data_IF_702454117369
#
_entry.id   IF_702454117369
#
_cell.length_a   1.000
_cell.length_b   1.000
_cell.length_c   1.000
_cell.angle_alpha   90.00
_cell.angle_beta   90.00
_cell.angle_gamma   90.00
#
_symmetry.space_group_name_H-M   'P 1'
#
loop_
_entity.id
_entity.type
_entity.pdbx_description
1 polymer ?
#
# COMPACT_ATOMS: atom_id res chain seq x y z
N UNK A 1 -8.86 -19.99 12.79
CA UNK A 1 -9.52 -20.47 11.28
C UNK A 1 -8.50 -18.69 10.62
N UNK A 2 -8.05 -18.91 9.94
CA UNK A 2 -7.28 -17.76 9.30
C UNK A 2 -8.27 -16.88 8.58
N UNK A 3 -8.25 -15.56 8.82
CA UNK A 3 -8.75 -14.40 8.04
C UNK A 3 -8.03 -13.79 7.39
N UNK A 4 -8.29 -13.49 6.05
CA UNK A 4 -7.48 -12.37 5.48
C UNK A 4 -8.23 -11.20 4.81
N UNK A 5 -7.64 -10.28 4.94
CA UNK A 5 -7.83 -8.82 4.63
C UNK A 5 -6.63 -8.00 3.66
N UNK A 6 -7.57 -7.31 3.27
CA UNK A 6 -7.18 -6.92 1.74
C UNK A 6 -6.40 -5.42 1.49
N UNK A 7 -5.55 -4.97 1.09
CA UNK A 7 -5.27 -3.45 1.07
C UNK A 7 -5.01 -3.14 -0.12
N UNK A 8 -6.11 -3.09 -0.79
CA UNK A 8 -6.37 -2.20 -2.36
C UNK A 8 -5.97 -0.74 -2.34
N UNK A 9 -5.42 -0.48 -3.45
CA UNK A 9 -5.56 1.14 -3.90
C UNK A 9 -6.71 1.90 -3.76
N UNK A 10 -6.39 3.18 -3.60
CA UNK A 10 -7.17 3.86 -3.61
C UNK A 10 -8.49 4.10 -5.17
N UNK A 11 -9.47 3.58 -4.90
CA UNK A 11 -10.33 4.22 -6.40
C UNK A 11 -10.09 4.90 -6.72
N UNK A 12 -9.85 6.60 -6.24
CA UNK A 12 -9.82 7.89 -6.56
C UNK A 12 -8.27 7.69 -7.78
N UNK A 13 -6.92 6.82 -7.21
CA UNK A 13 -6.10 7.15 -7.87
C UNK A 13 -6.12 5.87 -9.46
N UNK A 14 -7.00 5.12 -9.21
CA UNK A 14 -7.27 4.00 -10.39
C UNK A 14 -8.10 5.16 -11.21
N UNK A 15 -8.84 5.95 -10.78
CA UNK A 15 -10.25 6.35 -11.56
C UNK A 15 -9.02 7.79 -12.52
N UNK A 16 -8.46 8.34 -11.22
CA UNK A 16 -7.50 9.43 -12.22
C UNK A 16 -6.33 8.66 -13.21
N UNK A 17 -6.07 7.70 -13.21
CA UNK A 17 -4.95 7.27 -13.99
C UNK A 17 -5.56 7.09 -15.49
N UNK A 18 -7.05 5.90 -15.18
CA UNK A 18 -7.60 5.97 -16.27
C UNK A 18 -8.17 7.12 -17.23
N UNK A 19 -8.27 7.94 -16.51
CA UNK A 19 -8.54 9.40 -17.41
C UNK A 19 -7.36 9.89 -17.66
N UNK A 20 -6.37 9.83 -17.03
CA UNK A 20 -5.36 10.43 -17.74
C UNK A 20 -4.34 9.11 -18.98
N UNK A 21 -5.02 7.97 -19.61
CA UNK A 21 -4.66 7.26 -20.44
C UNK A 21 -5.36 7.63 -21.21
N UNK A 22 -6.94 7.62 -21.36
CA UNK A 22 -7.59 8.28 -21.66
C UNK A 22 -7.95 9.83 -22.57
N UNK A 23 -7.15 10.47 -21.93
CA UNK A 23 -6.76 11.85 -22.54
C UNK A 23 -5.40 11.87 -23.59
N UNK A 24 -4.45 10.67 -22.95
CA UNK A 24 -3.28 10.66 -24.02
C UNK A 24 -3.92 10.02 -25.23
N UNK A 25 -4.90 8.22 -25.58
CA UNK A 25 -5.04 8.19 -26.60
C UNK A 25 -5.71 9.25 -26.92
N UNK A 26 -6.63 10.06 -26.87
CA UNK A 26 -7.21 10.98 -27.16
C UNK A 26 -6.81 12.39 -28.15
N UNK A 27 -5.21 12.41 -27.37
CA UNK A 27 -4.24 13.00 -28.32
C UNK A 27 -3.49 12.52 -29.11
N UNK A 28 -3.18 11.08 -28.93
CA UNK A 28 -2.73 10.54 -30.18
C UNK A 28 -3.85 10.34 -31.41
N UNK A 29 -4.66 10.00 -31.46
CA UNK A 29 -6.03 9.92 -32.35
C UNK A 29 -6.02 11.07 -32.70
N UNK A 30 -6.16 12.38 -32.38
CA UNK A 30 -6.00 13.42 -32.30
C UNK A 30 -4.82 14.11 -33.20
N UNK A 31 -3.51 13.75 -33.17
CA UNK A 31 -2.65 13.80 -33.85
C UNK A 31 -2.34 13.10 -35.13
N UNK A 32 -2.59 11.97 -34.93
CA UNK A 32 -3.32 11.06 -36.53
C UNK A 32 -3.78 12.09 -37.31
N UNK A 33 -5.19 12.12 -36.83
CA UNK A 33 -6.34 13.05 -37.40
C UNK A 33 -5.67 14.22 -38.47
N UNK A 34 -4.67 14.75 -37.40
CA UNK A 34 -4.08 16.39 -38.12
C UNK A 34 -2.74 16.28 -38.38
N UNK A 35 -2.64 15.03 -39.17
CA UNK A 35 -1.13 14.52 -40.00
C UNK A 35 -0.11 14.51 -39.80
N UNK A 36 0.13 14.47 -38.04
CA UNK A 36 1.27 15.01 -37.01
C UNK A 36 1.43 13.10 -36.75
N UNK A 37 1.89 12.56 -37.66
CA UNK A 37 1.66 11.27 -37.91
C UNK A 37 3.20 10.62 -37.17
N UNK A 38 4.07 11.40 -37.01
CA UNK A 38 5.64 11.00 -36.46
C UNK A 38 5.20 11.24 -34.47
N UNK A 39 4.41 12.71 -33.92
CA UNK A 39 4.41 12.81 -33.23
C UNK A 39 3.20 11.87 -32.08
N UNK A 40 2.17 11.02 -33.20
CA UNK A 40 1.51 10.20 -32.23
C UNK A 40 2.16 8.54 -31.84
N UNK A 41 3.12 8.37 -33.16
CA UNK A 41 4.05 7.65 -32.83
C UNK A 41 5.04 7.74 -32.26
N UNK A 42 5.57 8.65 -31.54
CA UNK A 42 6.38 8.81 -30.26
C UNK A 42 5.52 8.92 -29.15
N UNK A 43 4.81 9.09 -29.43
CA UNK A 43 3.12 9.42 -27.73
C UNK A 43 2.96 7.79 -27.21
N UNK A 44 3.00 7.18 -28.60
CA UNK A 44 2.41 5.95 -28.03
C UNK A 44 3.53 4.99 -27.61
N UNK A 45 4.94 5.34 -28.31
CA UNK A 45 6.03 4.39 -28.07
C UNK A 45 6.18 4.56 -26.64
N UNK A 46 6.03 6.11 -26.27
CA UNK A 46 6.53 6.03 -24.74
C UNK A 46 5.17 6.26 -23.74
N UNK A 47 4.25 6.27 -24.15
CA UNK A 47 2.64 6.22 -23.22
C UNK A 47 2.60 4.98 -23.02
N UNK A 48 2.12 4.18 -24.17
CA UNK A 48 1.81 2.61 -23.88
C UNK A 48 2.69 1.89 -22.56
N UNK A 49 4.34 1.60 -22.79
CA UNK A 49 5.09 1.00 -21.95
C UNK A 49 5.19 1.49 -20.60
N UNK A 50 4.82 2.91 -20.79
CA UNK A 50 4.73 3.71 -19.18
C UNK A 50 3.21 3.61 -18.57
N UNK A 51 2.32 3.53 -18.77
CA UNK A 51 0.98 2.95 -18.98
C UNK A 51 1.08 1.62 -18.31
N UNK A 52 1.56 0.58 -19.12
CA UNK A 52 1.25 -0.75 -18.56
C UNK A 52 2.22 -0.57 -17.21
N UNK A 53 3.75 -0.12 -17.00
CA UNK A 53 4.63 0.27 -15.84
C UNK A 53 3.83 0.41 -14.39
N UNK A 54 3.24 1.74 -15.04
CA UNK A 54 2.36 2.48 -13.67
C UNK A 54 0.74 1.39 -13.43
N UNK A 55 0.75 0.57 -14.17
CA UNK A 55 -0.68 -0.36 -14.04
C UNK A 55 -0.29 -1.62 -12.78
N UNK A 56 1.01 -1.82 -13.60
CA UNK A 56 1.49 -3.14 -12.31
C UNK A 56 1.82 -2.46 -11.45
N UNK A 57 2.47 -1.25 -11.13
CA UNK A 57 2.61 -0.76 -9.90
C UNK A 57 1.41 -0.43 -9.37
N UNK A 58 0.43 0.35 -9.81
CA UNK A 58 -0.97 0.97 -9.26
C UNK A 58 -2.19 -0.10 -8.79
N UNK A 59 -2.05 -1.17 -9.65
CA UNK A 59 -3.44 -1.60 -9.24
C UNK A 59 -2.68 -3.49 -9.29
N UNK A 60 -1.65 -4.02 -9.60
CA UNK A 60 -1.38 -5.33 -9.76
C UNK A 60 -0.40 -5.28 -8.15
N UNK A 61 0.20 -4.62 -7.98
CA UNK A 61 1.07 -4.68 -6.70
C UNK A 61 0.10 -4.32 -5.33
N UNK A 62 -0.52 -3.76 -5.26
CA UNK A 62 -1.33 -3.33 -3.89
C UNK A 62 -2.51 -4.96 -3.99
N UNK A 63 -2.79 -5.16 -5.07
CA UNK A 63 -4.17 -5.85 -5.19
C UNK A 63 -3.36 -6.82 -4.74
N UNK A 64 -2.20 -7.19 -4.61
CA UNK A 64 -1.42 -8.90 -3.87
C UNK A 64 -0.97 -8.76 -2.37
N UNK A 65 -1.42 -7.34 -1.97
CA UNK A 65 -1.06 -6.86 -0.55
C UNK A 65 -2.30 -7.46 0.19
N UNK A 66 -1.98 -8.57 1.31
CA UNK A 66 -2.83 -8.90 2.15
C UNK A 66 -1.98 -9.07 3.52
N UNK A 67 -2.93 -9.32 4.94
CA UNK A 67 -2.51 -9.60 6.04
C UNK A 67 -3.53 -10.34 6.52
N UNK A 68 -2.93 -11.54 6.89
CA UNK A 68 -3.70 -13.15 7.14
C UNK A 68 -3.48 -13.02 8.30
N UNK A 69 -4.48 -12.66 9.13
CA UNK A 69 -4.66 -13.40 11.17
C UNK A 69 -4.85 -14.96 11.17
N UNK A 70 -3.92 -15.18 11.69
CA UNK A 70 -3.62 -16.73 12.20
C UNK A 70 -3.59 -17.00 13.30
N UNK A 71 -4.10 -18.09 14.05
CA UNK A 71 -3.85 -18.71 15.19
C UNK A 71 -2.40 -18.59 15.95
N UNK A 72 -1.49 -18.57 14.89
CA UNK A 72 0.10 -18.70 15.77
C UNK A 72 0.46 -17.36 15.38
N UNK A 73 -0.01 -16.63 14.50
CA UNK A 73 0.25 -15.02 14.48
C UNK A 73 -0.04 -13.74 13.13
N UNK A 74 0.30 -13.02 12.52
CA UNK A 74 -0.01 -12.23 11.58
C UNK A 74 0.85 -12.54 10.87
N UNK A 75 0.59 -12.81 9.41
CA UNK A 75 0.96 -13.30 8.21
C UNK A 75 1.20 -11.76 7.27
N UNK A 76 2.12 -11.48 7.19
CA UNK A 76 1.94 -9.92 6.60
C UNK A 76 2.61 -9.64 5.02
N UNK A 77 2.02 -9.99 3.59
CA UNK A 77 2.29 -10.33 2.61
C UNK A 77 1.92 -9.10 2.06
N UNK A 78 2.71 -7.98 1.19
CA UNK A 78 2.89 -7.08 0.58
C UNK A 78 4.01 -7.08 -0.04
N UNK A 79 4.08 -7.54 -0.93
CA UNK A 79 5.30 -8.05 -1.92
C UNK A 79 5.00 -6.52 -2.89
N UNK A 80 6.32 -5.98 -3.36
CA UNK A 80 7.59 -6.31 -3.22
C UNK A 80 8.41 -5.34 -2.18
N UNK A 81 7.35 -4.66 -1.38
CA UNK A 81 7.66 -3.89 -0.40
C UNK A 81 7.96 -4.34 1.22
N UNK A 82 7.15 -5.33 1.33
CA UNK A 82 7.27 -5.45 2.85
C UNK A 82 6.10 -7.40 3.00
N UNK A 83 7.12 -8.29 3.86
CA UNK A 83 6.43 -9.51 4.15
C UNK A 83 7.15 -9.72 5.33
N UNK A 84 6.61 -10.24 6.02
CA UNK A 84 6.57 -10.11 7.86
C UNK A 84 5.55 -11.50 8.16
N UNK A 85 6.50 -11.92 9.05
CA UNK A 85 5.88 -13.20 10.15
C UNK A 85 5.47 -12.40 11.30
N UNK A 86 4.52 -12.03 12.17
CA UNK A 86 5.06 -11.96 13.08
C UNK A 86 3.95 -12.76 14.03
N UNK A 87 4.64 -13.63 15.00
CA UNK A 87 3.71 -14.00 15.98
C UNK A 87 3.29 -13.89 17.58
N UNK A 88 2.26 -14.44 17.57
CA UNK A 88 1.64 -13.62 18.64
C UNK A 88 2.56 -13.43 19.88
N UNK A 89 3.18 -14.51 20.18
CA UNK A 89 4.26 -14.72 20.87
C UNK A 89 5.34 -13.47 21.25
N UNK A 90 5.56 -12.80 20.40
CA UNK A 90 6.48 -11.37 19.99
C UNK A 90 5.66 -10.07 20.08
N UNK A 91 4.48 -10.27 20.32
CA UNK A 91 3.71 -9.58 20.42
C UNK A 91 3.61 -8.32 21.96
N UNK A 92 4.34 -7.54 21.89
CA UNK A 92 4.55 -6.83 23.18
C UNK A 92 2.60 -5.61 23.64
N UNK A 93 2.16 -5.31 22.57
CA UNK A 93 1.31 -4.45 22.79
C UNK A 93 0.60 -4.43 21.46
N UNK A 94 -0.75 -4.46 21.33
CA UNK A 94 -1.96 -3.84 20.41
C UNK A 94 -2.55 -2.74 20.48
N UNK A 95 -2.13 -1.31 19.78
CA UNK A 95 -3.08 -0.44 19.96
C UNK A 95 -3.34 0.10 18.88
N UNK A 96 -4.97 1.15 18.91
CA UNK A 96 -5.05 2.12 17.44
C UNK A 96 -4.17 2.91 17.47
N UNK A 97 -3.98 3.41 16.53
CA UNK A 97 -2.99 4.36 16.23
C UNK A 97 -3.17 5.37 15.07
N UNK A 98 -3.09 6.58 14.83
CA UNK A 98 -2.97 7.30 13.72
C UNK A 98 -1.62 8.18 12.82
N UNK A 99 -1.39 7.61 11.75
CA UNK A 99 -0.07 8.37 11.26
C UNK A 99 0.04 9.33 10.78
N UNK A 100 -1.22 9.98 10.75
CA UNK A 100 -1.62 11.65 10.85
C UNK A 100 -1.23 12.54 11.76
N UNK A 101 -1.52 12.31 12.95
CA UNK A 101 -1.67 12.84 14.08
C UNK A 101 -0.98 12.89 14.96
N UNK A 102 -0.37 11.25 15.11
CA UNK A 102 0.69 10.82 15.87
C UNK A 102 2.33 11.06 15.47
N UNK A 103 2.19 12.16 15.99
CA UNK A 103 3.63 12.36 15.97
C UNK A 103 4.82 11.36 15.87
N UNK A 104 4.60 10.24 16.92
CA UNK A 104 5.70 9.54 17.12
C UNK A 104 5.50 8.15 15.66
N UNK A 105 4.83 7.65 14.80
CA UNK A 105 4.72 7.46 13.76
C UNK A 105 4.95 8.03 12.55
N UNK A 106 5.38 9.20 13.05
CA UNK A 106 5.93 10.28 11.61
C UNK A 106 7.24 9.16 11.03
N UNK A 107 7.23 9.27 9.61
CA UNK A 107 8.30 8.63 9.08
C UNK A 107 9.36 9.51 8.57
N UNK A 108 10.50 9.39 9.45
CA UNK A 108 11.83 10.03 9.69
C UNK A 108 12.81 9.46 8.46
N UNK A 109 12.65 8.07 8.02
CA UNK A 109 13.55 7.73 6.76
C UNK A 109 13.19 6.49 6.31
N UNK A 110 12.67 6.21 5.09
CA UNK A 110 12.20 5.83 3.79
C UNK A 110 13.73 4.49 3.65
N UNK A 111 13.55 3.52 3.60
CA UNK A 111 14.30 2.57 3.16
C UNK A 111 13.35 1.74 1.78
N UNK A 112 12.39 0.76 2.30
CA UNK A 112 12.10 0.51 0.82
C UNK A 112 10.11 0.53 0.99
N UNK A 113 9.91 1.69 0.52
CA UNK A 113 8.60 2.47 0.85
C UNK A 113 7.97 2.72 -0.38
N UNK A 114 6.95 2.49 -0.85
CA UNK A 114 5.92 3.19 -1.55
C UNK A 114 4.79 4.24 -0.57
N UNK A 115 4.62 5.27 -1.00
CA UNK A 115 3.74 6.06 -0.86
C UNK A 115 2.95 7.09 -1.75
N UNK A 116 1.71 6.04 -2.00
CA UNK A 116 1.23 6.58 -3.65
C UNK A 116 -0.35 6.82 -3.15
N UNK A 117 -0.72 8.01 -3.02
CA UNK A 117 -2.78 8.49 -2.87
C UNK A 117 -3.24 7.53 -1.75
N UNK A 118 -2.36 7.72 -0.86
CA UNK A 118 -3.05 7.72 0.63
C UNK A 118 -2.79 5.89 1.17
N UNK A 119 -2.36 4.87 0.05
CA UNK A 119 -1.60 3.93 0.27
C UNK A 119 -0.03 3.45 0.55
N UNK A 120 0.13 3.37 1.50
CA UNK A 120 1.66 3.43 1.78
C UNK A 120 2.12 1.72 2.34
N UNK A 121 3.29 1.27 2.06
CA UNK A 121 3.97 -0.09 2.15
C UNK A 121 5.20 0.51 2.07
N UNK A 122 5.78 -0.76 3.46
CA UNK A 122 7.43 -0.90 3.07
C UNK A 122 7.58 -0.66 4.17
N UNK A 123 9.06 -0.68 4.32
CA UNK A 123 9.68 -0.58 5.33
C UNK A 123 10.61 0.86 5.96
N UNK A 124 9.73 1.78 6.62
CA UNK A 124 10.38 2.65 7.39
C UNK A 124 11.09 2.88 8.90
N UNK A 125 12.01 4.10 9.14
CA UNK A 125 12.18 4.02 10.47
C UNK A 125 11.57 5.33 10.47
N UNK A 126 10.60 5.38 11.94
CA UNK A 126 9.69 6.35 12.38
C UNK A 126 10.34 7.41 13.55
N UNK A 127 9.78 7.90 14.53
CA UNK A 127 10.31 9.11 15.15
C UNK A 127 10.78 8.04 15.79
N UNK A 128 12.05 8.49 16.56
CA UNK A 128 13.07 7.55 18.03
C UNK A 128 13.25 6.60 17.22
N UNK A 129 14.12 6.96 16.03
CA UNK A 129 15.33 5.77 15.15
C UNK A 129 14.28 4.17 15.54
N UNK A 130 13.41 3.79 15.34
CA UNK A 130 12.90 2.61 15.58
C UNK A 130 12.73 2.03 14.36
N UNK A 131 12.82 1.29 13.77
CA UNK A 131 12.37 0.13 12.47
C UNK A 131 10.92 0.21 12.69
N UNK A 132 10.27 0.13 11.65
CA UNK A 132 8.78 0.17 11.27
C UNK A 132 8.04 -0.51 10.00
N UNK A 133 7.40 -1.34 9.53
CA UNK A 133 6.56 -1.56 8.80
C UNK A 133 5.50 -1.12 8.97
N UNK A 134 5.25 -0.23 7.73
CA UNK A 134 3.59 -0.03 7.22
C UNK A 134 3.09 -0.32 6.20
N UNK A 135 2.03 -1.05 6.41
CA UNK A 135 0.95 -1.31 5.19
C UNK A 135 -0.10 -0.86 5.16
N UNK A 136 -0.79 -0.29 4.81
CA UNK A 136 -2.20 0.77 5.17
C UNK A 136 -2.47 1.21 3.30
N UNK A 137 -4.08 1.37 3.52
CA UNK A 137 -4.32 2.42 2.81
C UNK A 137 -5.25 3.29 2.86
N UNK A 138 -5.24 3.82 4.91
CA UNK A 138 -5.55 4.39 5.12
C UNK A 138 -4.54 5.44 6.27
N UNK A 139 -5.06 6.58 6.77
CA UNK A 139 -3.98 6.66 8.17
C UNK A 139 -4.85 6.06 9.73
N UNK A 140 -5.59 5.21 9.62
CA UNK A 140 -6.18 5.04 10.99
C UNK A 140 -5.65 3.29 10.84
N UNK A 141 -4.59 3.09 12.09
CA UNK A 141 -3.77 1.78 11.71
C UNK A 141 -4.01 1.03 12.98
N UNK A 142 -3.74 -0.47 13.07
CA UNK A 142 -3.81 -0.61 13.95
C UNK A 142 -2.26 -1.09 14.26
N UNK A 143 -1.50 -0.55 15.27
CA UNK A 143 -0.08 -0.55 15.89
C UNK A 143 0.76 -1.72 16.44
N UNK A 144 1.04 -2.72 15.99
CA UNK A 144 1.56 -4.12 16.87
C UNK A 144 2.75 -3.91 17.13
N UNK A 145 3.29 -3.54 18.37
CA UNK A 145 4.55 -3.53 18.90
C UNK A 145 5.32 -4.46 19.05
N UNK A 146 6.42 -5.22 18.27
CA UNK A 146 7.18 -6.28 19.01
C UNK A 146 8.71 -5.66 20.08
N UNK A 147 9.25 -6.47 20.16
CA UNK A 147 10.39 -6.22 20.93
C UNK A 147 11.45 -5.17 20.06
N UNK A 148 11.76 -5.60 18.59
CA UNK A 148 12.36 -5.45 17.87
C UNK A 148 11.61 -4.05 16.98
N UNK A 149 10.89 -3.90 16.81
CA UNK A 149 9.32 -3.08 15.38
C UNK A 149 8.28 -3.05 15.67
N UNK A 150 7.48 -1.79 15.32
CA UNK A 150 6.47 -1.24 15.17
C UNK A 150 5.95 -1.91 13.89
N UNK A 151 4.32 -2.66 13.55
CA UNK A 151 4.27 -2.80 12.59
C UNK A 151 3.02 -2.05 12.55
N UNK A 152 2.55 -1.29 11.45
CA UNK A 152 1.36 -0.43 11.08
C UNK A 152 0.40 -0.68 10.19
N UNK A 153 -0.38 -1.43 11.11
CA UNK A 153 -1.40 -2.51 9.55
C UNK A 153 -2.50 -1.68 9.60
N UNK A 154 -3.23 -1.17 8.21
CA UNK A 154 -4.57 -0.62 7.76
C UNK A 154 -5.11 -1.13 6.55
N UNK A 155 -6.21 -2.61 7.06
CA UNK A 155 -6.68 -2.90 6.05
C UNK A 155 -7.74 -1.95 5.75
N UNK A 156 -8.71 -2.98 4.75
CA UNK A 156 -10.12 -1.84 4.02
C UNK A 156 -10.81 -2.19 5.02
N UNK A 157 -10.80 -3.62 6.00
CA UNK A 157 -11.57 -3.81 6.65
C UNK A 157 -10.87 -3.50 8.18
N UNK A 158 -10.41 -2.29 8.54
CA UNK A 158 -10.41 -2.08 9.70
C UNK A 158 -11.08 -2.57 11.24
N UNK A 159 -11.96 -2.40 11.17
CA UNK A 159 -12.95 -2.92 12.20
C UNK A 159 -13.24 -4.19 12.13
N UNK A 160 -13.32 -5.13 11.47
CA UNK A 160 -13.06 -6.54 11.17
C UNK A 160 -11.67 -6.88 11.76
N UNK A 161 -10.47 -6.44 11.31
CA UNK A 161 -9.16 -6.82 11.51
C UNK A 161 -9.46 -6.62 12.93
N UNK A 162 -9.81 -6.08 13.42
CA UNK A 162 -8.99 -5.17 15.03
C UNK A 162 -10.26 -6.33 15.91
N UNK A 163 -11.12 -6.63 15.64
CA UNK A 163 -12.06 -7.34 16.55
C UNK A 163 -11.25 -9.42 16.14
N UNK A 164 -10.75 -9.52 14.97
CA UNK A 164 -10.44 -10.69 14.98
C UNK A 164 -8.94 -10.64 16.00
N UNK A 165 -7.99 -9.65 15.54
CA UNK A 165 -6.83 -9.67 16.80
C UNK A 165 -7.26 -9.32 17.96
N UNK A 166 -8.29 -8.90 18.42
CA UNK A 166 -9.00 -9.03 19.91
C UNK A 166 -9.24 -10.44 20.40
N UNK A 167 -9.63 -11.31 18.89
CA UNK A 167 -10.39 -12.47 19.76
C UNK A 167 -9.11 -13.43 19.68
N UNK A 168 -7.89 -13.39 18.87
CA UNK A 168 -7.01 -14.66 18.57
C UNK A 168 -5.76 -14.00 19.30
N UNK A 169 -5.22 -12.92 19.30
CA UNK A 169 -4.30 -12.49 20.10
C UNK A 169 -4.41 -12.59 21.12
N UNK A 170 -3.05 -11.69 21.84
CA UNK A 170 -2.73 -11.70 23.66
C UNK A 170 -3.84 -11.07 23.89
#
# INVERSE_FOLDING_TARGET
>A
MAATYKIPMSKSVLTIFLIAVAAVAGAVTWSFRSGLTWTAICLIAVAAPLAAFYWYMIYITPKRASITVADEGILLAAPPFASAVIPWASVVKAFPANMATDKAFQVVKAKKHMSFGGYKAGQVLVTDNKDAVIVSNRPDVLCIQTEDRFYLLGPSDLPGFMEEVERVGP
#
